data_IF_404804359677
#
_entry.id   IF_404804359677
#
_cell.length_a   1.000
_cell.length_b   1.000
_cell.length_c   1.000
_cell.angle_alpha   90.00
_cell.angle_beta   90.00
_cell.angle_gamma   90.00
#
_symmetry.space_group_name_H-M   'P 1'
#
loop_
_entity.id
_entity.type
_entity.pdbx_description
1 polymer ?
#
# COMPACT_ATOMS: atom_id res chain seq x y z
N UNK A 1 13.26 3.61 18.87
CA UNK A 1 13.92 2.77 17.86
C UNK A 1 14.45 4.10 16.61
N UNK A 2 15.27 3.95 16.55
CA UNK A 2 16.09 4.91 15.23
C UNK A 2 15.46 4.47 13.79
N UNK A 3 14.44 5.21 13.58
CA UNK A 3 14.45 4.85 11.84
C UNK A 3 12.77 5.39 11.65
N UNK A 4 11.90 4.87 10.38
CA UNK A 4 10.74 5.76 9.80
C UNK A 4 9.48 4.78 9.41
N UNK A 5 8.41 5.04 9.17
CA UNK A 5 7.63 4.52 8.41
C UNK A 5 7.86 4.56 6.96
N UNK A 6 7.10 3.76 6.20
CA UNK A 6 7.58 4.12 4.46
C UNK A 6 5.73 3.61 4.49
N UNK A 7 5.16 4.69 3.63
CA UNK A 7 3.67 4.91 2.61
C UNK A 7 4.04 4.06 1.01
N UNK A 8 3.17 3.38 1.04
CA UNK A 8 3.28 2.88 -0.04
C UNK A 8 1.67 2.47 -0.86
N UNK A 9 1.47 2.98 -2.64
CA UNK A 9 0.40 3.06 -2.76
C UNK A 9 0.68 1.91 -4.09
N UNK A 10 -0.75 1.21 -4.55
CA UNK A 10 -0.65 0.12 -5.71
C UNK A 10 -2.02 0.22 -6.07
N UNK A 11 -2.10 -0.05 -7.45
CA UNK A 11 -3.28 -0.55 -8.18
C UNK A 11 -3.66 -1.37 -8.62
N UNK A 12 -4.39 -2.02 -9.48
CA UNK A 12 -4.56 -3.12 -9.90
C UNK A 12 -5.94 -3.55 -10.36
N UNK A 13 -6.47 -4.52 -11.46
CA UNK A 13 -7.85 -4.62 -11.53
C UNK A 13 -8.83 -5.61 -10.62
N UNK A 14 -8.09 -6.09 -9.62
CA UNK A 14 -8.67 -6.24 -8.23
C UNK A 14 -8.23 -5.83 -6.92
N UNK A 15 -8.60 -5.52 -5.89
CA UNK A 15 -8.23 -5.59 -4.67
C UNK A 15 -7.25 -6.15 -4.09
N UNK A 16 -7.59 -7.53 -4.46
CA UNK A 16 -6.41 -8.87 -4.10
C UNK A 16 -5.02 -8.27 -4.92
N UNK A 17 -4.97 -8.13 -6.20
CA UNK A 17 -3.65 -7.85 -6.61
C UNK A 17 -2.90 -6.35 -6.11
N UNK A 18 -4.07 -5.25 -6.01
CA UNK A 18 -3.19 -4.25 -5.21
C UNK A 18 -2.78 -4.38 -4.20
N UNK A 19 -3.24 -5.37 -3.48
CA UNK A 19 -2.59 -5.58 -1.72
C UNK A 19 -1.38 -6.57 -1.68
N UNK A 20 -1.21 -6.94 -2.36
CA UNK A 20 -0.06 -8.13 -3.07
C UNK A 20 1.04 -7.39 -3.29
N UNK A 21 0.97 -6.29 -4.16
CA UNK A 21 1.84 -5.11 -4.73
C UNK A 21 2.17 -4.21 -3.80
N UNK A 22 1.15 -3.83 -2.94
CA UNK A 22 1.68 -2.89 -2.02
C UNK A 22 2.33 -3.54 -0.70
N UNK A 23 1.76 -4.71 -0.69
CA UNK A 23 2.84 -5.39 0.64
C UNK A 23 4.42 -5.65 0.14
N UNK A 24 4.21 -6.26 -1.16
CA UNK A 24 5.61 -6.24 -1.68
C UNK A 24 6.42 -4.85 -1.55
N UNK A 25 6.15 -3.85 -2.53
CA UNK A 25 6.77 -2.40 -2.40
C UNK A 25 6.63 -1.82 -0.95
N UNK A 26 6.35 -2.34 0.19
CA UNK A 26 6.80 -2.12 1.38
C UNK A 26 7.78 -3.01 2.26
N UNK A 27 7.98 -4.29 1.85
CA UNK A 27 8.90 -4.75 2.32
C UNK A 27 9.91 -5.12 1.44
N UNK A 28 10.30 -4.43 0.63
CA UNK A 28 11.58 -3.92 -0.69
C UNK A 28 11.31 -2.59 -0.02
N UNK A 29 10.71 -2.01 0.24
CA UNK A 29 11.11 -0.42 0.33
C UNK A 29 12.23 -0.76 2.19
N UNK A 30 11.29 -1.07 2.77
CA UNK A 30 12.82 -1.50 4.33
C UNK A 30 13.98 -2.52 3.54
N UNK A 31 13.77 -3.34 2.89
CA UNK A 31 14.76 -4.40 2.89
C UNK A 31 16.17 -3.32 2.32
N UNK A 32 15.94 -2.31 0.77
CA UNK A 32 16.85 -1.66 0.82
C UNK A 32 17.24 -0.31 1.52
N UNK A 33 16.70 0.00 2.30
CA UNK A 33 16.71 1.07 3.43
C UNK A 33 17.36 0.26 5.15
N UNK A 34 17.54 -1.15 4.86
CA UNK A 34 18.64 -1.82 6.01
C UNK A 34 17.55 -1.67 7.59
N UNK A 35 16.07 -1.22 7.21
CA UNK A 35 15.10 -1.29 8.30
C UNK A 35 14.51 -2.37 8.70
N UNK A 36 14.11 -2.33 9.98
CA UNK A 36 13.05 -3.33 10.55
C UNK A 36 12.11 -3.10 10.63
N UNK A 37 11.30 -4.30 9.96
CA UNK A 37 9.89 -4.03 9.65
C UNK A 37 9.02 -4.99 10.62
N UNK A 38 8.56 -3.68 11.74
CA UNK A 38 7.77 -4.19 13.27
C UNK A 38 6.06 -4.59 12.33
N UNK A 39 5.60 -3.71 11.93
CA UNK A 39 4.21 -4.42 11.66
C UNK A 39 4.08 -4.06 10.19
N UNK A 40 2.98 -4.41 9.24
CA UNK A 40 2.55 -3.90 8.26
C UNK A 40 1.17 -3.86 8.23
N UNK A 41 0.24 -2.76 7.71
CA UNK A 41 -1.07 -2.73 7.40
C UNK A 41 -1.31 -1.83 6.46
N UNK A 42 -2.35 -2.74 5.81
CA UNK A 42 -3.03 -2.17 4.17
C UNK A 42 -4.21 -2.12 4.61
N UNK A 43 -4.78 -0.70 3.74
CA UNK A 43 -6.49 -0.56 3.25
C UNK A 43 -6.30 -0.81 1.89
N UNK A 44 -7.28 -0.99 1.28
CA UNK A 44 -7.83 -1.36 -0.22
C UNK A 44 -9.26 -1.28 -0.07
N UNK A 45 -9.44 -0.64 -1.15
CA UNK A 45 -10.81 -0.73 -2.09
C UNK A 45 -10.99 -1.13 -3.07
N UNK A 46 -11.84 -1.54 -3.82
CA UNK A 46 -12.18 -2.07 -5.53
C UNK A 46 -13.49 -1.63 -5.69
N UNK A 47 -13.70 -1.30 -7.00
CA UNK A 47 -14.91 -0.45 -7.61
C UNK A 47 -15.19 -1.21 -9.06
N UNK A 48 -16.17 -1.31 -9.31
CA UNK A 48 -16.68 -2.02 -10.56
C UNK A 48 -17.28 -0.37 -11.17
N UNK A 49 -16.56 -0.28 -11.96
CA UNK A 49 -16.87 1.23 -12.98
C UNK A 49 -18.28 0.80 -13.58
N UNK A 50 -19.34 1.46 -13.67
CA UNK A 50 -20.55 1.28 -14.11
C UNK A 50 -20.03 2.76 -15.61
N UNK A 51 -20.37 3.69 -15.19
CA UNK A 51 -20.16 4.70 -17.09
C UNK A 51 -18.90 5.09 -16.39
N UNK A 52 -18.34 6.10 -15.43
CA UNK A 52 -17.21 6.60 -15.15
C UNK A 52 -17.10 6.86 -13.90
N UNK A 53 -15.97 6.39 -13.10
CA UNK A 53 -15.60 6.22 -11.66
C UNK A 53 -13.99 5.61 -11.80
N UNK A 54 -13.50 5.83 -10.15
CA UNK A 54 -12.35 5.67 -9.64
C UNK A 54 -12.42 5.82 -8.22
N UNK A 55 -11.20 4.61 -7.71
CA UNK A 55 -10.80 4.44 -6.68
C UNK A 55 -9.45 4.84 -5.81
N UNK A 56 -9.72 5.59 -4.75
CA UNK A 56 -8.38 6.18 -3.78
C UNK A 56 -8.74 5.52 -2.67
N UNK A 57 -6.99 4.72 -2.19
CA UNK A 57 -6.74 4.43 -1.09
C UNK A 57 -5.36 5.25 -0.68
N UNK A 58 -5.58 6.07 0.64
CA UNK A 58 -4.63 7.10 0.98
C UNK A 58 -4.64 7.17 2.38
N UNK A 59 -3.43 6.99 3.12
CA UNK A 59 -2.94 7.55 3.92
C UNK A 59 -2.74 9.30 4.71
N UNK A 60 -3.59 9.48 5.28
CA UNK A 60 -3.18 10.94 5.69
C UNK A 60 -2.72 10.95 6.99
N UNK A 61 -1.58 12.14 7.19
CA UNK A 61 -0.84 12.28 8.25
C UNK A 61 -1.90 13.56 8.69
N UNK A 62 -1.99 13.52 10.27
CA UNK A 62 -3.02 14.63 10.98
C UNK A 62 -2.45 14.23 12.36
#
# INVERSE_FOLDING_TARGET
PDGFGVIMEAQGDSQAQAVVEARAKVKEAFRMRGLELADLRVAAAEHRVDRCGGVVAACLFF
#
